data_IF_954503366791
#
_entry.id   IF_954503366791
#
_cell.length_a   1.000
_cell.length_b   1.000
_cell.length_c   1.000
_cell.angle_alpha   90.00
_cell.angle_beta   90.00
_cell.angle_gamma   90.00
#
_symmetry.space_group_name_H-M   'P 1'
#
loop_
_entity.id
_entity.type
_entity.pdbx_description
1 polymer ?
#
# COMPACT_ATOMS: atom_id res chain seq x y z
N UNK A 1 34.28 -23.33 -3.93
CA UNK A 1 33.34 -23.45 -3.28
C UNK A 1 32.85 -24.52 -2.49
N UNK A 2 32.81 -24.67 -1.09
CA UNK A 2 32.35 -25.61 -0.14
C UNK A 2 30.64 -24.83 -0.10
N UNK A 3 29.90 -26.45 -0.59
CA UNK A 3 28.64 -26.15 -0.40
C UNK A 3 28.14 -25.24 0.99
N UNK A 4 28.78 -24.94 1.80
CA UNK A 4 28.18 -24.44 3.53
C UNK A 4 28.57 -23.29 3.33
N UNK A 5 29.52 -22.84 2.41
CA UNK A 5 29.82 -21.27 2.45
C UNK A 5 28.71 -20.45 1.82
N UNK A 6 28.27 -21.50 0.88
CA UNK A 6 27.14 -20.50 0.09
C UNK A 6 25.64 -20.82 0.95
N UNK A 7 25.66 -21.97 2.37
CA UNK A 7 23.99 -21.43 2.96
C UNK A 7 24.37 -20.16 4.03
N UNK A 8 25.82 -20.21 4.73
CA UNK A 8 25.77 -19.04 5.34
C UNK A 8 25.75 -17.42 4.98
N UNK A 9 25.73 -17.32 3.59
CA UNK A 9 25.48 -15.82 3.16
C UNK A 9 24.51 -15.99 2.35
N UNK A 10 23.80 -17.28 1.89
CA UNK A 10 22.52 -16.83 1.59
C UNK A 10 21.52 -16.88 3.08
N UNK A 11 21.78 -17.70 3.82
CA UNK A 11 21.01 -17.21 5.10
C UNK A 11 21.36 -16.23 5.55
N UNK A 12 22.17 -15.13 5.50
CA UNK A 12 22.26 -13.78 6.47
C UNK A 12 21.86 -12.80 4.79
N UNK A 13 21.97 -13.32 3.80
CA UNK A 13 21.26 -11.97 3.01
C UNK A 13 19.59 -12.24 3.05
N UNK A 14 19.17 -13.82 3.19
CA UNK A 14 17.84 -13.53 3.21
C UNK A 14 17.21 -12.63 4.69
N UNK A 15 17.81 -12.89 5.31
CA UNK A 15 17.66 -12.09 7.13
C UNK A 15 17.94 -10.18 6.38
N UNK A 16 18.72 -9.81 5.46
CA UNK A 16 19.10 -8.55 5.19
C UNK A 16 17.63 -8.59 4.73
N UNK A 17 17.16 -9.06 3.38
CA UNK A 17 16.35 -8.94 3.05
C UNK A 17 14.71 -8.73 3.38
N UNK A 18 14.62 -9.34 4.28
CA UNK A 18 13.44 -9.22 5.02
C UNK A 18 13.25 -8.15 5.93
N UNK A 19 14.75 -7.58 6.49
CA UNK A 19 14.67 -6.30 7.94
C UNK A 19 14.51 -4.90 6.68
N UNK A 20 14.95 -5.29 5.22
CA UNK A 20 14.89 -4.04 4.70
C UNK A 20 13.49 -3.54 4.32
N UNK A 21 13.54 -2.06 4.21
CA UNK A 21 12.24 -1.47 4.46
C UNK A 21 11.16 -1.63 2.69
N UNK A 22 9.58 -1.75 3.19
CA UNK A 22 8.98 -2.50 2.05
C UNK A 22 9.25 -1.41 0.65
N UNK A 23 9.38 -0.38 0.82
CA UNK A 23 9.62 0.40 -0.72
C UNK A 23 10.98 0.07 -1.15
N UNK A 24 11.52 -0.74 -1.07
CA UNK A 24 12.66 -1.23 -1.19
C UNK A 24 12.72 -2.44 -2.45
N UNK A 25 11.93 -3.43 -1.19
CA UNK A 25 11.24 -4.69 -1.91
C UNK A 25 10.43 -4.56 -2.90
N UNK A 26 9.96 -3.26 -2.89
CA UNK A 26 8.84 -3.27 -4.26
C UNK A 26 9.79 -2.34 -5.25
N UNK A 27 10.53 -2.24 -5.47
CA UNK A 27 11.87 -2.23 -6.67
C UNK A 27 12.41 -3.50 -6.74
N UNK A 28 12.30 -4.59 -6.80
CA UNK A 28 12.65 -5.93 -7.52
C UNK A 28 14.15 -5.39 -8.47
N UNK A 29 14.60 -4.54 -9.46
CA UNK A 29 15.69 -4.68 -9.24
C UNK A 29 16.64 -3.67 -8.87
N UNK A 30 16.39 -2.86 -8.01
CA UNK A 30 17.03 -1.47 -7.36
C UNK A 30 17.70 -2.88 -5.76
N UNK A 31 16.62 -3.54 -5.57
CA UNK A 31 16.80 -4.72 -4.05
C UNK A 31 17.51 -5.40 -4.74
N UNK A 32 17.58 -6.39 -5.80
CA UNK A 32 18.70 -7.14 -6.86
C UNK A 32 19.84 -6.74 -6.73
N UNK A 33 20.10 -5.34 -7.16
CA UNK A 33 21.63 -4.65 -7.06
C UNK A 33 21.89 -4.45 -5.60
N UNK A 34 21.11 -4.28 -5.13
CA UNK A 34 22.02 -4.06 -3.37
C UNK A 34 21.87 -5.45 -2.69
N UNK A 35 21.27 -6.39 -2.78
CA UNK A 35 21.74 -7.66 -2.62
C UNK A 35 23.04 -8.08 -3.24
N UNK A 36 23.17 -8.37 -4.45
CA UNK A 36 23.93 -8.00 -5.23
C UNK A 36 25.80 -7.45 -4.63
N UNK A 37 24.95 -6.41 -4.57
CA UNK A 37 26.81 -5.18 -3.70
C UNK A 37 26.94 -5.85 -2.48
N UNK A 38 26.11 -5.90 -1.46
CA UNK A 38 26.06 -6.61 -0.33
C UNK A 38 26.99 -8.07 -0.60
N UNK A 39 26.50 -8.71 -1.13
CA UNK A 39 26.83 -9.80 -1.08
C UNK A 39 28.40 -9.97 -1.62
N UNK A 40 28.78 -9.01 -2.63
CA UNK A 40 30.02 -8.17 -3.44
C UNK A 40 31.08 -7.97 -2.15
N UNK A 41 30.43 -7.35 -1.35
CA UNK A 41 31.32 -6.66 -0.29
C UNK A 41 31.02 -7.62 0.65
N UNK A 42 30.66 -8.74 1.32
CA UNK A 42 30.77 -9.75 1.91
C UNK A 42 31.81 -10.77 1.40
N UNK A 43 31.69 -11.53 0.26
CA UNK A 43 33.09 -12.02 -0.34
C UNK A 43 34.07 -11.49 -0.07
N UNK A 44 34.18 -9.79 -0.33
CA UNK A 44 35.41 -8.73 -0.59
C UNK A 44 36.11 -8.85 1.05
N UNK A 45 35.65 -8.76 1.93
CA UNK A 45 35.61 -8.66 3.33
C UNK A 45 35.78 -10.18 3.82
N UNK A 46 35.73 -11.17 3.32
CA UNK A 46 35.68 -12.72 3.71
C UNK A 46 37.46 -12.92 2.85
N UNK A 47 37.93 -12.32 1.90
CA UNK A 47 38.84 -12.61 0.94
C UNK A 47 39.89 -11.46 1.97
N UNK A 48 39.68 -10.69 2.11
CA UNK A 48 40.29 -9.74 3.00
C UNK A 48 41.44 -10.59 4.20
N UNK A 49 40.07 -10.93 4.80
CA UNK A 49 40.64 -12.20 6.26
C UNK A 49 41.21 -12.68 6.08
N UNK A 50 40.82 -14.26 4.72
CA UNK A 50 41.37 -15.26 4.33
C UNK A 50 43.14 -14.88 3.78
N UNK A 51 43.44 -13.54 3.62
CA UNK A 51 45.05 -13.10 3.23
C UNK A 51 44.86 -13.53 1.57
N UNK A 52 43.98 -13.94 1.14
CA UNK A 52 44.49 -14.40 0.17
C UNK A 52 43.92 -15.97 -0.25
N UNK A 53 44.22 -16.47 0.87
CA UNK A 53 44.37 -18.20 0.95
C UNK A 53 42.70 -18.44 0.75
N UNK A 54 42.32 -19.97 0.69
CA UNK A 54 41.18 -20.19 0.30
C UNK A 54 39.96 -19.99 1.21
N UNK A 55 38.68 -19.04 1.03
CA UNK A 55 37.73 -18.57 1.74
C UNK A 55 37.31 -19.75 2.64
N UNK A 56 37.19 -19.64 3.93
CA UNK A 56 36.72 -20.36 5.21
C UNK A 56 35.36 -20.18 5.51
N UNK A 57 34.63 -21.20 6.40
CA UNK A 57 33.33 -20.59 6.78
C UNK A 57 33.82 -19.68 8.43
N UNK A 58 35.19 -19.75 8.68
CA UNK A 58 35.52 -18.76 9.75
C UNK A 58 35.40 -17.28 9.10
N UNK A 59 36.21 -17.63 8.39
CA UNK A 59 36.23 -15.84 7.43
C UNK A 59 35.13 -15.24 7.15
N UNK A 60 33.80 -16.34 6.49
CA UNK A 60 32.72 -15.95 6.26
C UNK A 60 31.87 -15.10 7.57
N UNK A 61 32.18 -15.73 8.69
CA UNK A 61 31.35 -15.14 10.15
C UNK A 61 32.14 -13.88 10.28
N UNK A 62 33.10 -14.05 10.41
CA UNK A 62 34.09 -12.72 10.32
C UNK A 62 33.46 -11.48 9.41
N UNK A 63 33.55 -11.98 8.42
CA UNK A 63 33.21 -11.30 7.57
C UNK A 63 31.46 -10.40 7.70
N UNK A 64 31.09 -11.64 8.38
CA UNK A 64 28.98 -10.86 8.63
C UNK A 64 29.44 -9.99 9.98
N UNK A 65 30.29 -10.53 10.57
CA UNK A 65 30.16 -9.54 11.98
C UNK A 65 30.95 -8.28 11.88
N UNK A 66 31.65 -8.37 11.20
CA UNK A 66 32.22 -6.99 10.50
C UNK A 66 31.03 -5.89 9.55
N UNK A 67 30.52 -6.19 8.80
CA UNK A 67 29.63 -6.13 7.95
C UNK A 67 28.27 -5.62 9.07
N UNK A 68 28.09 -6.02 10.41
CA UNK A 68 27.31 -5.80 11.20
C UNK A 68 25.70 -6.15 11.28
N UNK A 69 24.94 -6.06 12.09
CA UNK A 69 23.30 -6.79 11.93
C UNK A 69 22.83 -6.47 10.90
N UNK A 70 22.27 -7.40 10.59
CA UNK A 70 20.97 -6.94 9.41
C UNK A 70 19.85 -6.30 9.63
N UNK A 71 19.87 -5.77 11.01
CA UNK A 71 18.85 -4.70 10.99
C UNK A 71 19.90 -2.98 11.26
N UNK A 72 20.98 -3.29 11.33
CA UNK A 72 21.82 -2.11 10.98
C UNK A 72 22.03 -1.65 9.71
N UNK A 73 22.24 -2.75 8.77
CA UNK A 73 21.97 -2.89 7.32
C UNK A 73 21.40 -1.78 6.69
N UNK A 74 20.14 -2.77 7.48
CA UNK A 74 18.31 -1.75 6.85
C UNK A 74 18.16 -0.42 7.42
N UNK A 75 18.42 -0.35 8.61
CA UNK A 75 18.44 1.10 9.23
C UNK A 75 18.97 2.32 7.93
N UNK A 76 20.36 2.18 7.43
CA UNK A 76 20.41 2.43 6.75
C UNK A 76 19.86 3.45 5.18
N UNK A 77 18.94 2.34 5.05
CA UNK A 77 17.80 2.40 3.92
C UNK A 77 16.56 2.79 4.64
N UNK A 78 16.31 2.78 5.62
CA UNK A 78 15.06 3.57 6.62
C UNK A 78 15.67 5.34 6.40
N UNK A 79 16.53 5.50 6.76
CA UNK A 79 17.06 6.94 7.18
C UNK A 79 17.28 7.56 5.98
N UNK A 80 16.79 7.69 5.16
CA UNK A 80 17.44 8.15 3.60
C UNK A 80 16.43 9.79 3.56
N UNK A 81 15.37 10.06 4.56
CA UNK A 81 14.66 11.04 4.43
C UNK A 81 15.34 11.86 5.83
N UNK A 82 15.18 13.32 5.18
CA UNK A 82 15.38 13.78 6.65
C UNK A 82 14.10 14.43 7.42
N UNK A 83 14.70 14.08 8.62
CA UNK A 83 13.58 14.03 9.97
C UNK A 83 12.89 15.20 10.05
N UNK A 84 11.94 15.91 10.03
CA UNK A 84 11.36 16.97 10.18
C UNK A 84 10.08 17.06 11.10
N UNK A 85 10.22 16.93 12.51
CA UNK A 85 9.29 16.57 13.40
C UNK A 85 8.70 14.55 13.51
N UNK A 86 7.90 14.31 13.26
CA UNK A 86 7.53 12.57 13.03
C UNK A 86 7.16 12.33 11.99
N UNK A 87 7.57 12.97 10.69
CA UNK A 87 7.72 12.71 9.45
C UNK A 87 8.67 13.15 8.67
N UNK A 88 9.04 12.74 7.38
CA UNK A 88 10.11 13.30 6.59
C UNK A 88 9.80 14.43 5.59
N UNK A 89 10.94 15.23 5.84
CA UNK A 89 10.71 17.21 5.50
C UNK A 89 10.07 16.46 3.58
N UNK A 90 10.82 15.31 3.05
CA UNK A 90 10.02 15.53 1.80
C UNK A 90 8.60 14.91 1.58
N UNK A 91 8.25 14.30 2.64
CA UNK A 91 6.27 13.48 2.97
C UNK A 91 5.89 14.59 3.28
N UNK A 92 6.14 15.90 4.01
CA UNK A 92 5.40 16.69 4.88
C UNK A 92 4.73 17.81 3.81
N UNK A 93 4.98 18.26 2.68
CA UNK A 93 4.09 18.86 1.43
C UNK A 93 2.97 18.09 0.99
N UNK A 94 3.88 17.00 0.48
CA UNK A 94 2.40 15.83 0.31
C UNK A 94 1.44 15.30 1.13
N UNK A 95 2.06 15.18 2.64
CA UNK A 95 0.95 15.09 3.62
C UNK A 95 0.31 16.07 3.72
N UNK A 96 0.38 17.52 3.89
CA UNK A 96 -0.31 18.68 4.03
C UNK A 96 -1.78 19.02 2.64
N UNK A 97 -1.01 18.57 1.84
CA UNK A 97 -1.52 18.49 0.20
C UNK A 97 -2.93 17.45 0.02
N UNK A 98 -2.90 16.69 0.99
CA UNK A 98 -3.26 15.32 1.00
C UNK A 98 -4.44 15.82 2.01
N UNK A 99 -4.16 16.01 3.26
CA UNK A 99 -4.55 16.57 4.14
C UNK A 99 -6.07 17.56 3.39
N UNK A 100 -5.33 18.68 2.86
CA UNK A 100 -6.45 19.84 2.21
C UNK A 100 -6.86 19.28 1.58
N UNK A 101 -6.69 18.19 0.79
CA UNK A 101 -7.81 17.70 -0.07
C UNK A 101 -8.96 17.12 0.52
N UNK A 102 -8.89 16.55 1.20
CA UNK A 102 -9.55 15.54 2.23
C UNK A 102 -10.66 16.46 3.32
N UNK A 103 -9.86 17.34 3.19
CA UNK A 103 -10.59 18.44 4.52
C UNK A 103 -11.73 19.55 3.10
N UNK A 104 -11.01 19.64 1.72
CA UNK A 104 -12.26 20.57 0.70
C UNK A 104 -13.19 19.59 0.84
N UNK A 105 -13.27 17.99 0.38
CA UNK A 105 -13.75 17.22 0.18
C UNK A 105 -14.86 17.29 1.04
N UNK A 106 -14.62 17.02 2.28
CA UNK A 106 -15.75 17.40 3.73
C UNK A 106 -16.28 18.17 3.81
N UNK A 107 -15.71 19.59 3.47
CA UNK A 107 -16.16 20.61 3.31
C UNK A 107 -17.16 20.45 2.65
N UNK A 108 -17.13 20.33 1.00
CA UNK A 108 -17.90 20.43 0.01
C UNK A 108 -19.29 19.62 0.56
N UNK A 109 -18.91 18.38 0.73
CA UNK A 109 -19.71 17.25 0.99
C UNK A 109 -20.76 18.15 2.15
N UNK A 110 -20.45 18.28 3.45
CA UNK A 110 -21.28 19.30 4.08
C UNK A 110 -22.02 20.15 3.53
N UNK A 111 -21.32 21.18 2.55
CA UNK A 111 -22.14 22.51 2.01
C UNK A 111 -23.59 22.12 1.47
N UNK A 112 -23.34 20.94 0.59
CA UNK A 112 -24.23 20.38 -0.25
C UNK A 112 -25.18 19.91 1.04
N UNK A 113 -24.85 19.18 1.73
CA UNK A 113 -25.75 18.49 2.73
C UNK A 113 -26.41 20.16 3.46
N UNK A 114 -25.89 21.05 3.80
CA UNK A 114 -26.92 22.05 4.33
C UNK A 114 -27.38 22.81 3.26
N UNK A 115 -27.08 22.50 1.97
CA UNK A 115 -28.06 23.66 1.06
C UNK A 115 -29.32 22.75 0.62
N UNK A 116 -29.20 21.51 0.38
CA UNK A 116 -29.84 20.63 0.73
C UNK A 116 -31.39 21.08 1.99
N UNK A 117 -30.81 20.91 3.23
CA UNK A 117 -31.29 20.87 4.02
C UNK A 117 -31.99 22.29 4.16
N UNK A 118 -31.59 23.97 4.02
CA UNK A 118 -31.94 25.07 3.79
C UNK A 118 -32.90 24.79 3.08
N UNK A 119 -33.15 24.43 1.17
CA UNK A 119 -34.16 24.05 0.66
C UNK A 119 -35.33 23.72 1.30
N UNK A 120 -35.20 22.38 1.77
CA UNK A 120 -36.89 22.23 2.85
C UNK A 120 -36.91 22.22 4.05
N UNK A 121 -36.16 23.65 4.77
CA UNK A 121 -36.63 24.53 5.87
C UNK A 121 -37.52 24.91 5.96
N UNK A 122 -38.71 24.88 5.25
CA UNK A 122 -40.23 25.23 5.10
C UNK A 122 -40.99 23.90 5.35
N UNK A 123 -40.55 23.10 5.25
CA UNK A 123 -41.22 21.71 5.33
C UNK A 123 -40.99 21.26 6.40
N UNK A 124 -39.76 21.44 7.18
CA UNK A 124 -39.31 20.51 8.30
C UNK A 124 -39.29 21.52 9.40
N UNK A 125 -39.57 23.07 9.39
CA UNK A 125 -39.74 23.90 10.64
C UNK A 125 -38.64 23.77 11.64
N UNK A 126 -37.10 23.09 10.60
CA UNK A 126 -36.02 23.33 11.44
C UNK A 126 -35.57 24.27 11.65
N UNK A 127 -35.29 25.25 12.73
CA UNK A 127 -34.59 26.10 12.79
C UNK A 127 -32.75 26.48 12.01
N UNK A 128 -32.68 27.85 11.35
CA UNK A 128 -31.51 27.73 10.28
C UNK A 128 -30.70 27.89 10.96
N UNK A 129 -30.04 27.72 12.03
CA UNK A 129 -29.27 27.77 13.31
C UNK A 129 -28.87 26.53 13.70
N UNK A 130 -29.63 25.29 13.62
CA UNK A 130 -29.01 23.63 13.49
C UNK A 130 -28.64 23.29 12.86
N UNK A 131 -29.26 23.81 11.42
CA UNK A 131 -28.79 23.45 10.36
C UNK A 131 -27.06 23.94 9.95
N UNK A 132 -26.94 25.27 10.68
CA UNK A 132 -25.83 25.73 10.37
C UNK A 132 -24.76 25.50 11.68
N UNK A 133 -25.01 24.98 12.22
CA UNK A 133 -24.43 24.34 13.93
C UNK A 133 -24.22 22.75 13.61
N UNK A 134 -25.16 21.81 12.77
CA UNK A 134 -24.98 20.59 12.02
C UNK A 134 -24.27 20.70 11.04
N UNK A 135 -23.63 22.02 10.24
CA UNK A 135 -23.03 21.93 9.13
C UNK A 135 -21.27 22.08 9.48
N UNK A 136 -21.21 23.08 10.06
CA UNK A 136 -19.97 23.29 11.16
C UNK A 136 -19.50 22.01 11.96
N UNK A 137 -20.54 21.54 12.83
CA UNK A 137 -19.92 20.35 13.33
C UNK A 137 -19.29 19.31 12.74
N UNK A 138 -20.27 18.74 11.45
CA UNK A 138 -20.34 17.97 10.49
C UNK A 138 -18.24 17.78 9.67
N UNK A 139 -18.20 19.34 9.34
CA UNK A 139 -16.98 19.78 9.16
C UNK A 139 -15.79 19.32 10.27
N UNK A 140 -16.30 19.98 11.26
CA UNK A 140 -14.83 19.72 12.23
C UNK A 140 -14.87 18.53 12.59
N UNK A 141 -15.41 17.36 12.83
CA UNK A 141 -15.09 16.47 13.13
C UNK A 141 -14.86 15.51 12.04
N UNK A 142 -15.54 15.58 10.92
CA UNK A 142 -14.47 15.24 9.75
C UNK A 142 -13.79 15.23 9.60
N UNK A 143 -12.75 17.00 9.57
CA UNK A 143 -11.87 17.11 9.27
C UNK A 143 -10.63 15.98 10.54
N UNK A 144 -11.17 16.62 11.41
CA UNK A 144 -10.21 15.92 12.97
C UNK A 144 -10.07 14.25 12.42
N UNK A 145 -10.93 13.79 12.15
CA UNK A 145 -11.03 11.93 11.78
C UNK A 145 -9.67 12.16 10.90
N UNK A 146 -10.93 12.56 9.62
CA UNK A 146 -9.40 12.29 8.53
C UNK A 146 -7.90 13.10 8.56
N UNK A 147 -7.63 13.90 9.68
CA UNK A 147 -6.62 14.30 10.11
C UNK A 147 -5.45 13.21 10.78
N UNK A 148 -6.35 12.63 11.68
CA UNK A 148 -5.80 11.94 12.97
C UNK A 148 -5.61 10.39 11.89
N UNK A 149 -6.24 10.06 10.85
CA UNK A 149 -6.13 9.36 9.88
C UNK A 149 -5.16 9.30 9.26
N UNK A 150 -5.20 10.44 8.73
CA UNK A 150 -3.93 10.55 7.26
C UNK A 150 -2.88 10.80 8.24
N UNK A 151 -2.62 11.23 9.55
CA UNK A 151 -1.34 11.45 9.95
C UNK A 151 -1.03 10.23 10.09
N UNK A 152 -1.31 9.65 11.05
CA UNK A 152 -0.99 7.96 11.06
C UNK A 152 -0.50 6.95 9.76
N UNK A 153 -1.05 7.56 8.32
CA UNK A 153 -0.93 6.78 7.78
C UNK A 153 0.75 7.35 7.19
N UNK A 154 1.21 8.66 7.64
CA UNK A 154 2.09 9.19 6.67
C UNK A 154 3.33 9.03 7.98
N UNK A 155 3.17 8.90 9.34
CA UNK A 155 3.75 8.71 9.97
C UNK A 155 4.16 7.51 9.83
N UNK A 156 3.27 6.32 9.45
CA UNK A 156 3.89 5.33 8.90
C UNK A 156 5.23 5.17 7.64
N UNK A 157 4.45 5.88 6.60
CA UNK A 157 5.17 5.98 5.22
C UNK A 157 6.74 6.37 5.84
N UNK A 158 6.74 7.69 6.52
CA UNK A 158 8.19 7.99 7.48
C UNK A 158 8.87 7.50 8.11
N UNK A 159 8.57 6.51 8.96
CA UNK A 159 8.93 5.46 9.54
C UNK A 159 9.85 4.26 8.91
N UNK A 160 9.14 3.93 7.33
CA UNK A 160 9.61 3.01 6.72
C UNK A 160 10.33 3.32 5.40
N UNK A 161 10.35 5.05 5.87
CA UNK A 161 11.35 5.79 4.59
C UNK A 161 10.76 5.84 3.76
N UNK A 162 9.35 6.09 2.92
CA UNK A 162 9.12 5.91 1.94
C UNK A 162 9.11 7.78 1.52
N UNK A 163 9.78 8.22 0.29
CA UNK A 163 9.55 8.94 -0.25
C UNK A 163 8.59 9.45 -1.00
N UNK A 164 7.78 10.67 -1.61
CA UNK A 164 6.74 11.15 -2.61
C UNK A 164 6.94 9.93 -4.21
N UNK A 165 8.13 10.19 -4.34
CA UNK A 165 8.47 9.34 -5.52
C UNK A 165 8.15 8.09 -5.53
N UNK A 166 8.35 6.90 -4.82
CA UNK A 166 7.66 5.92 -4.28
C UNK A 166 6.54 5.52 -4.79
N UNK A 167 5.48 6.33 -4.23
CA UNK A 167 4.40 6.13 -4.79
C UNK A 167 3.62 6.31 -6.46
N UNK A 168 4.84 6.52 -7.08
CA UNK A 168 4.80 6.77 -8.79
C UNK A 168 4.10 7.86 -9.09
N UNK A 169 3.83 7.96 -10.52
CA UNK A 169 3.59 8.93 -11.24
C UNK A 169 2.32 8.65 -11.37
N UNK A 170 1.74 9.48 -10.42
CA UNK A 170 0.10 9.89 -10.22
C UNK A 170 -0.91 9.86 -11.87
N UNK A 171 -1.55 8.75 -12.32
CA UNK A 171 -2.50 9.13 -13.65
C UNK A 171 -2.91 10.76 -13.93
N UNK A 172 -2.03 10.88 -15.01
CA UNK A 172 -2.92 12.57 -15.06
C UNK A 172 -4.47 12.72 -15.27
N UNK A 173 -5.15 11.66 -15.74
CA UNK A 173 -6.58 11.73 -15.02
C UNK A 173 -6.95 12.05 -13.92
N UNK A 174 -6.25 11.40 -12.69
CA UNK A 174 -6.45 12.06 -11.43
C UNK A 174 -5.72 13.24 -10.64
N UNK A 175 -5.06 13.56 -11.56
CA UNK A 175 -4.12 15.09 -11.66
C UNK A 175 -5.55 16.12 -11.66
N UNK A 176 -6.84 15.85 -12.02
CA UNK A 176 -8.12 16.90 -12.02
C UNK A 176 -8.82 16.84 -11.21
N UNK A 177 -9.03 16.02 -10.07
CA UNK A 177 -9.48 15.59 -8.66
C UNK A 177 -8.66 15.76 -7.64
N UNK A 178 -6.93 15.58 -8.18
CA UNK A 178 -6.12 15.99 -7.21
C UNK A 178 -5.24 16.87 -7.71
N UNK A 179 -5.03 17.81 -7.41
CA UNK A 179 -4.54 18.80 -7.64
C UNK A 179 -2.90 18.91 -7.47
N UNK A 180 -2.40 17.44 -7.26
CA UNK A 180 -1.16 17.00 -7.54
C UNK A 180 -0.68 17.38 -8.93
N UNK A 181 -0.09 18.47 -9.56
CA UNK A 181 1.12 18.88 -10.32
C UNK A 181 2.16 18.63 -9.86
N UNK A 182 2.45 17.41 -9.54
CA UNK A 182 3.94 16.87 -9.55
C UNK A 182 4.45 16.84 -10.66
N UNK A 183 5.13 18.40 -10.88
CA UNK A 183 5.85 18.53 -11.95
C UNK A 183 6.76 17.74 -12.14
N UNK A 184 6.97 17.29 -13.31
CA UNK A 184 8.20 16.31 -14.20
C UNK A 184 9.43 16.63 -13.26
N UNK A 185 9.21 17.74 -13.80
CA UNK A 185 10.44 18.44 -12.83
C UNK A 185 10.85 18.09 -11.25
N UNK A 186 9.97 18.67 -10.52
CA UNK A 186 10.13 17.72 -9.09
C UNK A 186 10.50 16.49 -8.98
N UNK A 187 9.67 15.67 -9.57
CA UNK A 187 9.67 14.35 -9.13
C UNK A 187 11.63 13.83 -9.94
N UNK A 188 11.84 14.91 -10.94
CA UNK A 188 13.59 14.39 -11.21
C UNK A 188 14.08 14.83 -10.29
N UNK A 189 14.04 15.98 -9.52
CA UNK A 189 15.04 16.77 -8.92
C UNK A 189 14.78 15.62 -7.59
N UNK A 190 13.96 15.32 -6.80
CA UNK A 190 13.89 14.15 -6.01
C UNK A 190 14.28 13.36 -6.24
N UNK A 191 14.11 12.51 -7.44
CA UNK A 191 14.67 11.47 -8.32
C UNK A 191 16.07 11.42 -8.36
N UNK A 192 16.65 12.67 -8.47
CA UNK A 192 18.14 13.14 -8.66
C UNK A 192 18.92 12.96 -7.01
N UNK A 193 17.87 13.77 -6.09
CA UNK A 193 18.46 13.54 -4.74
C UNK A 193 18.05 12.10 -4.10
N UNK A 194 17.00 11.39 -4.70
CA UNK A 194 17.62 9.66 -3.90
C UNK A 194 18.72 9.11 -4.89
N UNK A 195 19.25 9.31 -5.85
CA UNK A 195 20.42 8.78 -6.46
C UNK A 195 21.28 9.25 -5.76
N UNK A 196 21.28 10.65 -5.63
CA UNK A 196 23.10 10.91 -4.51
C UNK A 196 22.97 10.43 -3.66
N UNK A 197 22.04 10.31 -2.55
CA UNK A 197 21.69 9.50 -0.84
C UNK A 197 22.12 8.58 -1.45
N UNK A 198 21.73 7.46 -2.51
CA UNK A 198 21.82 5.56 -2.87
C UNK A 198 23.37 5.91 -3.29
N UNK A 199 23.78 7.04 -4.33
CA UNK A 199 25.24 6.98 -4.91
C UNK A 199 26.37 7.13 -3.79
N UNK A 200 25.92 8.19 -2.23
CA UNK A 200 26.56 8.16 -1.16
C UNK A 200 27.04 7.13 -0.02
N UNK A 201 25.62 6.66 -0.34
CA UNK A 201 25.63 5.00 0.50
C UNK A 201 26.22 4.16 0.03
N UNK A 202 26.78 3.93 -1.48
CA UNK A 202 27.32 3.19 -1.87
C UNK A 202 28.77 3.75 -2.10
N UNK A 203 28.65 5.19 -2.06
CA UNK A 203 30.31 5.93 -1.72
C UNK A 203 30.85 5.44 -0.20
N UNK A 204 30.27 5.22 0.69
CA UNK A 204 30.74 5.21 1.89
C UNK A 204 30.82 3.34 2.02
N UNK A 205 29.70 2.40 1.38
CA UNK A 205 30.14 1.58 1.05
C UNK A 205 31.87 0.92 0.25
N UNK A 206 31.31 1.61 -0.77
CA UNK A 206 32.95 1.61 -1.47
C UNK A 206 34.26 2.48 -0.55
N UNK A 207 34.25 3.29 -0.12
CA UNK A 207 34.73 3.83 0.86
C UNK A 207 35.37 2.66 1.77
N UNK A 208 34.67 2.40 2.73
CA UNK A 208 34.81 1.06 3.69
C UNK A 208 35.41 0.02 2.77
N UNK A 209 35.10 -0.39 1.63
CA UNK A 209 35.86 -1.21 0.87
C UNK A 209 37.18 -1.24 0.09
N UNK A 210 37.53 0.51 -0.36
CA UNK A 210 38.54 0.81 -0.45
C UNK A 210 39.69 0.75 0.82
N UNK A 211 39.15 1.10 1.68
CA UNK A 211 39.84 0.74 2.93
C UNK A 211 40.16 -0.16 3.52
N UNK A 212 39.23 -1.21 3.47
CA UNK A 212 40.02 -2.62 3.22
C UNK A 212 40.56 -3.25 2.42
N UNK A 213 40.21 -2.89 1.31
CA UNK A 213 41.10 -3.10 -0.23
C UNK A 213 42.15 -2.27 0.36
N UNK A 214 42.89 -1.43 0.75
CA UNK A 214 43.72 -0.40 0.85
C UNK A 214 45.09 -1.01 1.75
N UNK A 215 44.03 -1.40 3.28
CA UNK A 215 44.76 -2.96 3.83
C UNK A 215 45.40 -3.92 3.58
N UNK A 216 44.29 -4.64 2.75
CA UNK A 216 44.58 -5.60 1.39
C UNK A 216 45.65 -5.32 0.76
N UNK A 217 46.10 -4.32 0.26
CA UNK A 217 47.10 -3.53 -0.86
C UNK A 217 48.49 -3.85 -0.38
N UNK A 218 48.32 -3.32 0.94
CA UNK A 218 49.51 -3.18 1.60
C UNK A 218 49.93 -4.46 2.49
N UNK A 219 49.35 -5.20 2.59
CA UNK A 219 49.66 -6.75 2.68
C UNK A 219 50.26 -7.14 1.54
N UNK A 220 49.39 -7.49 0.37
CA UNK A 220 49.26 -8.18 -0.94
C UNK A 220 50.65 -7.62 -1.55
N UNK A 221 51.56 -5.97 -1.09
CA UNK A 221 52.76 -6.01 -1.80
C UNK A 221 54.02 -7.01 -1.26
N UNK A 222 53.58 -7.69 0.11
CA UNK A 222 54.38 -8.85 0.44
C UNK A 222 54.63 -9.68 -0.29
N UNK A 223 52.97 -10.16 -1.32
CA UNK A 223 53.19 -11.07 -1.76
C UNK A 223 53.43 -11.21 -3.46
N UNK A 224 53.97 -9.69 -3.85
CA UNK A 224 53.96 -9.75 -5.60
C UNK A 224 55.50 -9.86 -5.92
N UNK A 225 55.84 -11.39 -5.69
CA UNK A 225 57.02 -11.75 -6.47
C UNK A 225 56.25 -13.27 -7.75
N UNK A 226 55.10 -13.38 -7.45
CA UNK A 226 54.59 -14.57 -8.50
C UNK A 226 53.20 -14.15 -8.87
N UNK A 227 53.64 -13.69 -9.82
CA UNK A 227 52.59 -13.41 -11.21
C UNK A 227 52.74 -12.21 -12.30
N UNK A 228 53.59 -12.91 -13.46
CA UNK A 228 53.55 -12.66 -14.25
C UNK A 228 52.83 -13.17 -15.66
N UNK A 229 52.62 -14.70 -15.17
CA UNK A 229 51.89 -15.69 -16.27
C UNK A 229 50.65 -15.51 -16.26
N UNK A 230 49.67 -14.38 -16.18
CA UNK A 230 48.37 -14.26 -16.05
C UNK A 230 47.91 -13.21 -17.08
N UNK A 231 48.99 -12.81 -18.40
CA UNK A 231 48.99 -12.26 -19.44
C UNK A 231 48.44 -12.46 -20.93
N UNK A 232 48.37 -14.24 -20.79
CA UNK A 232 47.72 -14.53 -22.18
C UNK A 232 46.76 -15.17 -22.27
N UNK A 233 45.56 -15.32 -21.14
CA UNK A 233 44.17 -15.61 -20.90
C UNK A 233 43.05 -15.13 -21.09
N UNK A 234 43.85 -13.48 -21.13
CA UNK A 234 42.89 -12.11 -21.24
C UNK A 234 42.21 -12.39 -23.19
N UNK A 235 42.91 -13.06 -23.92
CA UNK A 235 42.21 -12.23 -24.95
C UNK A 235 41.41 -14.31 -25.73
N UNK A 236 40.64 -15.08 -24.03
CA UNK A 236 40.28 -16.20 -24.58
C UNK A 236 38.38 -15.53 -23.88
N UNK A 237 38.37 -15.09 -23.01
CA UNK A 237 37.48 -14.08 -22.04
C UNK A 237 36.82 -13.46 -23.00
N UNK A 238 37.38 -12.75 -24.03
CA UNK A 238 36.50 -11.97 -24.67
C UNK A 238 35.53 -12.39 -25.64
N UNK A 239 36.09 -13.90 -25.92
CA UNK A 239 34.67 -14.38 -26.80
C UNK A 239 33.80 -14.61 -25.63
N UNK A 240 33.61 -15.43 -25.13
CA UNK A 240 32.86 -15.64 -23.91
C UNK A 240 32.08 -15.02 -23.25
N UNK A 241 32.33 -13.69 -22.84
CA UNK A 241 31.69 -12.31 -22.86
C UNK A 241 30.87 -12.33 -24.10
N UNK A 242 31.01 -12.51 -25.18
CA UNK A 242 29.78 -12.17 -26.36
C UNK A 242 28.55 -13.19 -26.71
N UNK A 243 29.00 -14.43 -26.30
CA UNK A 243 28.01 -15.48 -25.95
C UNK A 243 26.78 -15.05 -24.97
N UNK A 244 27.72 -14.99 -23.98
CA UNK A 244 27.03 -14.61 -23.06
C UNK A 244 26.07 -13.30 -22.80
N UNK A 245 26.44 -12.39 -23.20
CA UNK A 245 25.75 -11.30 -23.76
C UNK A 245 24.40 -11.70 -24.79
N UNK A 246 24.86 -12.52 -25.45
CA UNK A 246 23.34 -12.89 -26.67
C UNK A 246 22.88 -13.69 -25.91
N UNK A 247 23.05 -14.68 -24.76
CA UNK A 247 22.19 -15.32 -23.81
C UNK A 247 21.97 -14.67 -23.25
N UNK A 248 22.03 -13.52 -22.08
CA UNK A 248 21.30 -12.37 -21.44
C UNK A 248 20.50 -11.67 -22.51
N UNK A 249 20.47 -11.40 -23.62
CA UNK A 249 19.36 -10.78 -24.09
C UNK A 249 18.47 -11.40 -24.68
N UNK A 250 18.75 -12.44 -25.04
CA UNK A 250 17.33 -13.87 -24.81
C UNK A 250 16.50 -13.63 -23.33
N UNK A 251 17.50 -13.99 -22.75
CA UNK A 251 16.73 -13.97 -21.31
C UNK A 251 15.83 -12.89 -20.66
N UNK A 252 16.55 -11.55 -21.30
CA UNK A 252 15.40 -10.26 -21.09
C UNK A 252 14.46 -10.11 -22.05
N UNK A 253 14.51 -10.52 -23.39
CA UNK A 253 13.29 -10.38 -24.17
C UNK A 253 12.07 -11.92 -23.72
N UNK A 254 12.43 -12.93 -22.82
CA UNK A 254 11.60 -13.85 -22.13
C UNK A 254 11.21 -13.40 -20.93
N UNK A 255 12.12 -12.65 -19.92
CA UNK A 255 11.52 -12.07 -18.35
C UNK A 255 10.42 -10.55 -19.06
N UNK A 256 10.94 -9.84 -20.27
CA UNK A 256 9.63 -9.15 -20.48
C UNK A 256 8.60 -9.66 -21.04
N UNK A 257 8.46 -10.82 -22.26
CA UNK A 257 7.42 -11.33 -22.16
C UNK A 257 6.34 -11.85 -20.98
N UNK A 258 7.21 -12.69 -19.75
CA UNK A 258 6.58 -13.12 -18.51
C UNK A 258 6.01 -11.47 -18.06
N UNK A 259 6.78 -10.61 -17.93
CA UNK A 259 6.28 -9.28 -17.48
C UNK A 259 4.87 -8.52 -17.82
N UNK A 260 5.09 -9.10 -19.54
CA UNK A 260 3.83 -8.74 -19.94
C UNK A 260 2.36 -9.66 -19.79
N UNK A 261 2.49 -11.18 -19.00
CA UNK A 261 1.66 -12.21 -18.87
C UNK A 261 1.27 -11.82 -17.37
N UNK A 262 2.00 -11.59 -16.77
CA UNK A 262 2.32 -11.26 -15.24
C UNK A 262 1.09 -9.48 -14.95
N UNK A 263 1.01 -8.91 -15.77
CA UNK A 263 0.27 -7.77 -16.03
C UNK A 263 -0.84 -7.97 -16.43
N UNK A 264 -1.59 -8.73 -16.78
CA UNK A 264 -3.08 -9.45 -17.39
C UNK A 264 -3.86 -10.48 -16.32
N UNK A 265 -2.44 -10.97 -15.05
CA UNK A 265 -3.36 -11.65 -14.91
C UNK A 265 -3.58 -11.59 -13.13
N UNK A 266 -3.25 -10.03 -12.48
CA UNK A 266 -3.70 -9.63 -11.68
C UNK A 266 -5.10 -9.48 -10.75
N UNK A 267 -5.21 -10.18 -10.19
CA UNK A 267 -7.05 -10.38 -10.02
C UNK A 267 -7.60 -9.68 -9.12
N UNK A 268 -6.87 -8.24 -9.04
CA UNK A 268 -7.62 -6.65 -8.52
C UNK A 268 -6.75 -5.94 -9.51
N UNK A 269 -7.61 -4.96 -9.63
CA UNK A 269 -7.13 -3.56 -10.79
C UNK A 269 -7.15 -3.00 -9.97
N UNK A 270 -6.16 -2.10 -10.17
CA UNK A 270 -5.98 -0.86 -9.56
C UNK A 270 -7.10 0.34 -9.53
N UNK A 271 -8.28 -0.04 -10.66
CA UNK A 271 -9.31 0.81 -11.03
C UNK A 271 -10.38 0.43 -9.74
N UNK A 272 -10.77 -1.11 -9.63
CA UNK A 272 -11.51 -1.38 -8.47
C UNK A 272 -10.94 -1.03 -7.42
N UNK A 273 -9.55 -1.16 -6.67
CA UNK A 273 -9.72 -0.44 -5.36
C UNK A 273 -9.82 1.20 -5.51
N UNK A 274 -9.32 1.85 -6.75
CA UNK A 274 -9.99 3.33 -6.44
C UNK A 274 -11.84 3.50 -6.50
N UNK A 275 -12.13 2.80 -7.69
CA UNK A 275 -13.87 2.87 -7.17
C UNK A 275 -14.12 2.06 -6.10
N UNK A 276 -13.64 1.12 -5.22
CA UNK A 276 -14.01 0.84 -4.40
C UNK A 276 -13.65 1.89 -2.90
N UNK A 277 -13.01 2.34 -3.25
CA UNK A 277 -12.15 3.47 -1.80
C UNK A 277 -12.85 4.93 -2.08
N UNK A 278 -13.08 5.76 -3.23
CA UNK A 278 -13.79 6.85 -3.79
C UNK A 278 -15.58 6.22 -3.25
N UNK A 279 -15.97 5.37 -3.79
CA UNK A 279 -17.22 5.18 -3.42
C UNK A 279 -17.75 4.51 -2.24
N UNK A 280 -17.14 3.94 -1.79
CA UNK A 280 -17.46 3.22 -0.26
C UNK A 280 -17.02 4.78 1.11
N UNK A 281 -16.09 5.42 0.54
CA UNK A 281 -15.85 6.72 1.39
C UNK A 281 -16.64 8.14 1.37
N UNK A 282 -17.12 8.44 0.06
CA UNK A 282 -18.33 8.62 -0.44
C UNK A 282 -19.14 8.90 0.05
N UNK A 283 -19.98 7.21 -0.20
CA UNK A 283 -21.80 6.75 0.14
C UNK A 283 -21.54 7.00 1.56
N UNK A 284 -20.76 6.37 2.10
CA UNK A 284 -20.07 6.15 3.83
C UNK A 284 -20.45 7.38 3.95
N UNK A 285 -19.91 8.47 3.96
CA UNK A 285 -19.98 9.69 4.30
C UNK A 285 -21.35 9.90 4.15
N UNK A 286 -22.25 9.87 3.11
CA UNK A 286 -22.99 10.41 2.56
C UNK A 286 -24.29 9.78 3.72
N UNK A 287 -24.08 8.29 3.70
CA UNK A 287 -25.40 7.76 4.57
C UNK A 287 -25.05 8.02 6.19
N UNK A 288 -23.49 8.23 6.64
CA UNK A 288 -23.43 8.63 7.88
C UNK A 288 -24.21 10.12 8.12
N UNK A 289 -23.85 11.55 7.61
CA UNK A 289 -24.27 12.67 7.58
C UNK A 289 -25.69 12.36 7.27
N UNK A 290 -26.04 11.71 6.38
CA UNK A 290 -28.06 11.77 5.88
C UNK A 290 -28.41 12.78 5.26
N UNK A 291 -27.75 13.71 3.91
CA UNK A 291 -28.16 14.78 3.64
C UNK A 291 -29.56 15.19 3.53
N UNK A 292 -29.99 14.28 3.16
CA UNK A 292 -31.78 14.16 3.06
C UNK A 292 -32.40 14.28 3.99
N UNK A 293 -33.43 15.65 4.71
CA UNK A 293 -34.43 16.12 4.92
C UNK A 293 -35.43 15.04 5.79
N UNK A 294 -35.18 14.60 7.00
CA UNK A 294 -35.83 13.86 7.27
C UNK A 294 -37.19 14.52 7.45
N UNK A 295 -37.95 14.63 6.51
CA UNK A 295 -39.13 15.41 6.22
C UNK A 295 -40.34 14.53 7.10
N UNK A 296 -39.55 13.86 8.64
CA UNK A 296 -40.71 13.05 9.51
C UNK A 296 -41.34 11.69 8.81
N UNK A 297 -40.93 11.74 7.14
CA UNK A 297 -41.07 10.41 6.48
C UNK A 297 -40.12 9.35 6.80
N UNK A 298 -39.11 9.33 7.85
CA UNK A 298 -38.59 7.86 7.75
C UNK A 298 -38.36 7.86 9.58
N UNK A 299 -38.72 6.64 10.09
CA UNK A 299 -38.58 6.43 11.13
C UNK A 299 -37.31 6.78 12.00
N UNK A 300 -37.11 7.18 13.24
CA UNK A 300 -35.63 7.26 13.94
C UNK A 300 -35.09 6.16 13.45
N UNK A 301 -35.08 4.54 13.95
CA UNK A 301 -34.58 3.68 13.23
C UNK A 301 -34.21 3.36 12.50
N UNK A 302 -34.70 3.84 11.12
CA UNK A 302 -34.04 3.54 10.01
C UNK A 302 -32.87 4.59 10.03
N UNK A 303 -32.98 6.05 10.36
CA UNK A 303 -32.15 6.40 10.42
C UNK A 303 -30.72 5.76 10.74
N UNK A 304 -30.82 5.35 12.43
CA UNK A 304 -29.87 5.04 13.21
C UNK A 304 -29.71 4.00 12.36
N UNK A 305 -30.32 2.64 11.70
CA UNK A 305 -29.89 1.58 10.94
C UNK A 305 -28.61 2.39 9.82
N UNK A 306 -29.39 3.24 8.84
CA UNK A 306 -28.85 3.82 7.62
C UNK A 306 -27.25 4.65 8.49
N UNK A 307 -27.41 5.11 9.73
CA UNK A 307 -25.77 5.69 9.77
C UNK A 307 -24.69 4.43 9.85
N UNK A 308 -25.41 3.24 10.74
CA UNK A 308 -24.62 2.35 10.96
C UNK A 308 -24.11 1.12 9.65
N UNK A 309 -25.46 1.37 8.84
CA UNK A 309 -24.57 1.05 7.75
C UNK A 309 -23.25 1.67 7.31
N UNK A 310 -23.69 3.02 6.89
CA UNK A 310 -23.07 4.27 6.33
C UNK A 310 -21.73 3.89 6.75
N UNK A 311 -21.26 3.82 8.52
CA UNK A 311 -20.05 3.76 9.08
C UNK A 311 -19.42 2.30 8.45
N UNK A 312 -20.37 1.54 8.14
CA UNK A 312 -19.49 -0.24 7.72
C UNK A 312 -19.30 0.20 6.28
N UNK A 313 -19.72 0.52 5.37
CA UNK A 313 -19.45 1.21 4.55
C UNK A 313 -18.16 2.04 4.10
N UNK A 314 -17.99 3.13 4.62
CA UNK A 314 -17.32 3.82 4.91
C UNK A 314 -15.85 3.23 5.39
N UNK A 315 -15.94 2.16 6.33
CA UNK A 315 -15.06 1.42 6.77
C UNK A 315 -14.26 0.76 5.70
N UNK A 316 -14.99 -0.22 5.30
CA UNK A 316 -15.05 -0.67 3.86
C UNK A 316 -14.07 0.05 3.06
N UNK A 317 -14.28 1.37 2.29
CA UNK A 317 -14.15 2.32 1.40
C UNK A 317 -12.32 2.93 2.31
N UNK A 318 -12.12 2.83 3.59
CA UNK A 318 -10.86 2.75 3.98
C UNK A 318 -10.22 2.03 3.79
N UNK A 319 -10.48 0.40 4.36
CA UNK A 319 -10.08 -0.70 3.63
C UNK A 319 -8.99 -0.82 2.51
N UNK A 320 -9.85 -0.19 1.37
CA UNK A 320 -9.54 -0.32 -0.21
C UNK A 320 -8.83 0.79 -0.23
N UNK A 321 -9.09 1.94 0.47
CA UNK A 321 -7.91 2.70 0.26
C UNK A 321 -6.35 2.52 0.99
N UNK A 322 -6.36 1.86 1.93
CA UNK A 322 -5.18 1.13 2.32
C UNK A 322 -4.40 0.10 1.24
N UNK A 323 -5.31 -0.50 1.16
CA UNK A 323 -5.22 -1.76 -0.27
C UNK A 323 -4.78 -0.86 -1.58
N UNK A 324 -5.28 0.09 -1.89
CA UNK A 324 -4.50 0.77 -3.16
C UNK A 324 -2.98 1.21 -2.72
N UNK A 325 -2.92 1.77 -1.40
CA UNK A 325 -1.61 1.99 -0.98
C UNK A 325 -0.32 0.98 -0.66
N UNK A 326 -1.11 -0.30 -0.45
CA UNK A 326 -0.41 -1.21 -0.31
C UNK A 326 0.25 -1.21 -1.44
N UNK A 327 -0.34 -1.18 -2.40
CA UNK A 327 -0.49 -1.39 -3.88
C UNK A 327 -0.37 -2.79 -4.61
N UNK A 328 -1.07 -2.83 -5.72
CA UNK A 328 -1.55 -4.21 -6.73
C UNK A 328 -0.58 -5.15 -6.65
N UNK A 329 0.89 -4.45 -6.68
CA UNK A 329 2.05 -5.31 -6.81
C UNK A 329 2.29 -6.22 -5.17
N UNK A 330 2.17 -5.96 -4.00
CA UNK A 330 2.08 -6.63 -2.97
C UNK A 330 1.26 -7.59 -2.39
N UNK A 331 1.20 -8.53 -3.24
CA UNK A 331 0.69 -9.75 -2.86
C UNK A 331 0.27 -10.21 -1.47
N UNK A 332 1.36 -10.35 -0.58
CA UNK A 332 0.96 -10.39 0.97
C UNK A 332 0.20 -9.65 1.40
N UNK A 333 0.39 -8.40 1.43
CA UNK A 333 -0.43 -7.09 1.97
C UNK A 333 -2.08 -6.91 1.02
N UNK A 334 -2.27 -7.69 0.02
CA UNK A 334 -3.34 -7.53 -0.73
C UNK A 334 -4.18 -8.62 -0.04
N UNK A 335 -3.05 -10.28 -0.05
CA UNK A 335 -4.45 -10.96 1.05
C UNK A 335 -4.64 -10.72 2.07
N UNK A 336 -3.81 -10.32 2.78
CA UNK A 336 -4.15 -10.32 4.74
C UNK A 336 -5.17 -8.94 4.27
N UNK A 337 -4.94 -8.02 3.35
CA UNK A 337 -6.33 -7.04 3.70
C UNK A 337 -7.70 -7.60 2.57
N UNK A 338 -7.86 -8.39 1.61
CA UNK A 338 -8.76 -9.35 1.39
C UNK A 338 -8.91 -10.06 2.38
N UNK A 339 -8.34 -10.74 2.91
CA UNK A 339 -8.88 -11.84 4.71
C UNK A 339 -9.87 -10.48 5.38
N UNK A 340 -8.81 -9.74 5.93
CA UNK A 340 -9.43 -8.66 7.10
C UNK A 340 -11.27 -7.74 6.07
N UNK A 341 -10.79 -7.70 4.93
CA UNK A 341 -12.23 -7.26 4.38
C UNK A 341 -13.45 -8.15 4.02
N UNK A 342 -13.25 -9.77 3.93
CA UNK A 342 -13.79 -10.71 4.36
C UNK A 342 -14.64 -10.91 5.35
N UNK A 343 -13.81 -10.80 6.49
CA UNK A 343 -13.69 -10.91 7.80
C UNK A 343 -14.67 -9.76 8.45
N UNK A 344 -14.27 -8.29 8.03
CA UNK A 344 -14.91 -7.38 8.29
C UNK A 344 -16.60 -7.17 7.63
N UNK A 345 -16.87 -7.48 6.23
CA UNK A 345 -18.23 -8.04 5.74
C UNK A 345 -18.94 -8.72 6.54
N UNK A 346 -18.71 -9.32 7.53
CA UNK A 346 -19.75 -10.50 8.53
C UNK A 346 -20.22 -8.96 9.13
N UNK A 347 -19.67 -8.00 9.55
CA UNK A 347 -20.58 -7.19 10.50
C UNK A 347 -21.52 -6.71 9.88
N UNK A 348 -21.55 -6.68 8.13
CA UNK A 348 -23.22 -6.70 7.54
C UNK A 348 -24.69 -7.63 8.05
N UNK A 349 -23.72 -8.54 8.29
CA UNK A 349 -24.67 -9.59 8.53
C UNK A 349 -25.82 -9.16 9.59
N UNK A 350 -25.86 -8.90 10.77
CA UNK A 350 -26.18 -8.42 12.25
C UNK A 350 -27.00 -7.51 11.15
N UNK A 351 -26.50 -5.93 10.63
CA UNK A 351 -27.62 -5.11 9.93
C UNK A 351 -28.36 -5.54 9.64
N UNK A 352 -28.02 -6.49 8.57
CA UNK A 352 -29.45 -6.88 7.15
C UNK A 352 -30.13 -7.71 8.10
N UNK A 353 -29.69 -8.49 9.16
CA UNK A 353 -30.96 -9.41 10.01
C UNK A 353 -31.65 -8.22 11.17
N UNK A 354 -31.27 -7.43 11.41
CA UNK A 354 -31.96 -6.24 11.97
C UNK A 354 -32.95 -5.73 11.19
N UNK A 355 -32.83 -5.28 10.06
CA UNK A 355 -33.72 -5.28 9.26
C UNK A 355 -34.97 -6.54 9.07
N UNK A 356 -34.54 -7.90 9.04
CA UNK A 356 -35.08 -8.93 9.04
C UNK A 356 -36.07 -9.08 10.12
N UNK A 357 -35.43 -8.48 11.21
CA UNK A 357 -36.31 -9.04 12.16
C UNK A 357 -37.43 -7.62 13.01
N UNK A 358 -36.66 -6.35 12.31
CA UNK A 358 -37.91 -5.61 12.18
C UNK A 358 -38.32 -4.81 10.68
N UNK A 359 -38.88 -5.36 10.19
CA UNK A 359 -39.68 -4.94 8.12
C UNK A 359 -40.25 -3.48 8.74
N UNK A 360 -40.75 -3.11 9.72
CA UNK A 360 -41.24 -2.06 9.90
C UNK A 360 -40.72 -0.82 9.89
N UNK A 361 -39.42 -1.19 10.79
CA UNK A 361 -38.30 0.11 10.13
C UNK A 361 -38.34 1.01 8.84
N UNK A 362 -38.17 -0.43 7.71
CA UNK A 362 -38.06 0.08 6.43
C UNK A 362 -39.25 0.98 5.34
N UNK A 363 -38.66 2.55 5.16
CA UNK A 363 -39.80 3.32 4.58
C UNK A 363 -40.16 3.11 3.55
N UNK A 364 -40.82 2.44 2.83
CA UNK A 364 -41.65 1.43 1.33
C UNK A 364 -42.64 2.88 1.28
N UNK A 365 -42.94 3.89 2.25
CA UNK A 365 -43.99 5.13 1.91
C UNK A 365 -43.05 5.39 0.85
N UNK A 366 -42.60 6.07 0.60
CA UNK A 366 -41.24 6.80 -0.05
C UNK A 366 -41.42 6.15 -1.26
N UNK A 367 -40.74 4.93 -1.66
CA UNK A 367 -40.88 4.52 -2.93
C UNK A 367 -42.41 4.21 -3.79
N UNK A 368 -43.36 4.19 -2.87
CA UNK A 368 -44.99 3.33 -3.44
C UNK A 368 -45.85 4.43 -3.66
N UNK A 369 -45.23 6.07 -2.92
CA UNK A 369 -46.10 7.13 -3.64
C UNK A 369 -47.31 7.10 -2.75
N UNK A 370 -46.37 7.13 -1.38
CA UNK A 370 -47.40 7.04 -0.06
C UNK A 370 -48.71 6.25 0.64
N UNK A 371 -48.90 4.97 -0.57
CA UNK A 371 -50.03 4.04 -0.71
C UNK A 371 -49.75 2.71 0.51
N UNK A 372 -48.26 2.53 1.34
CA UNK A 372 -47.77 1.77 2.06
C UNK A 372 -47.48 2.24 3.17
N UNK A 373 -47.99 2.63 4.48
CA UNK A 373 -47.41 2.81 5.62
C UNK A 373 -46.12 2.66 5.95
N UNK A 374 -46.36 1.34 6.41
CA UNK A 374 -45.44 0.25 7.12
C UNK A 374 -45.68 -1.15 6.75
N UNK A 375 -44.59 -2.07 6.58
CA UNK A 375 -44.96 -3.14 6.09
C UNK A 375 -44.86 -4.21 7.51
N UNK A 376 -46.17 -4.98 6.87
CA UNK A 376 -46.53 -5.35 8.23
C UNK A 376 -45.76 -6.83 8.91
N UNK A 377 -45.93 -6.75 10.25
CA UNK A 377 -45.05 -7.93 10.79
C UNK A 377 -45.17 -8.88 10.39
N UNK A 378 -46.49 -9.65 9.90
CA UNK A 378 -47.54 -10.32 9.80
C UNK A 378 -46.80 -11.43 8.54
N UNK A 379 -46.28 -12.69 8.82
CA UNK A 379 -45.52 -13.81 7.85
C UNK A 379 -46.26 -13.91 6.74
N UNK A 380 -47.17 -13.73 6.64
CA UNK A 380 -47.96 -14.71 5.55
C UNK A 380 -48.42 -13.46 4.58
N UNK A 381 -47.92 -12.14 4.77
CA UNK A 381 -48.13 -10.57 3.93
C UNK A 381 -47.35 -10.82 2.94
N UNK A 382 -47.92 -10.84 1.62
CA UNK A 382 -46.87 -10.80 0.52
C UNK A 382 -46.03 -9.72 0.66
N UNK A 383 -46.16 -9.00 1.19
CA UNK A 383 -45.03 -7.56 1.10
C UNK A 383 -43.77 -7.86 2.61
N UNK A 384 -43.98 -8.26 3.30
CA UNK A 384 -43.37 -8.72 4.33
C UNK A 384 -42.44 -10.38 3.61
N UNK A 385 -43.34 -10.98 2.55
CA UNK A 385 -42.28 -12.30 2.22
C UNK A 385 -41.62 -11.29 1.19
N UNK A 386 -41.77 -10.63 0.41
CA UNK A 386 -41.07 -10.12 -0.76
C UNK A 386 -39.72 -9.40 -0.20
N UNK A 387 -40.39 -8.50 1.05
CA UNK A 387 -38.86 -7.59 1.66
C UNK A 387 -38.13 -8.71 2.05
N UNK A 388 -38.53 -9.84 3.04
CA UNK A 388 -37.84 -10.51 3.70
C UNK A 388 -36.86 -11.71 2.39
N UNK A 389 -37.35 -11.66 1.33
CA UNK A 389 -36.96 -12.69 0.05
C UNK A 389 -35.07 -11.38 -0.30
N UNK A 390 -36.00 -10.26 -0.60
CA UNK A 390 -34.56 -9.14 -1.06
C UNK A 390 -33.70 -8.81 0.01
N UNK A 391 -33.94 -8.94 1.21
CA UNK A 391 -32.65 -8.94 2.09
C UNK A 391 -31.68 -10.11 2.38
N UNK A 392 -32.33 -11.19 2.23
CA UNK A 392 -31.93 -12.68 2.10
C UNK A 392 -31.18 -12.47 0.48
N UNK A 393 -31.77 -12.13 0.10
CA UNK A 393 -30.62 -12.17 -1.42
C UNK A 393 -29.56 -11.61 -1.24
N UNK A 394 -29.87 -9.96 -0.67
CA UNK A 394 -28.75 -8.89 -0.03
C UNK A 394 -27.45 -9.74 0.60
N UNK A 395 -27.76 -10.71 1.79
CA UNK A 395 -26.95 -11.21 2.54
C UNK A 395 -26.00 -12.26 1.71
N UNK A 396 -27.13 -13.16 1.10
CA UNK A 396 -26.87 -14.26 0.28
C UNK A 396 -25.01 -13.61 -0.98
N UNK A 397 -25.70 -12.25 -1.45
CA UNK A 397 -24.71 -11.33 -2.14
C UNK A 397 -23.53 -10.88 -1.57
N UNK A 398 -23.44 -10.88 -0.33
CA UNK A 398 -22.43 -10.44 0.72
C UNK A 398 -21.46 -11.59 1.08
N UNK A 399 -22.34 -13.01 1.20
CA UNK A 399 -21.29 -14.06 1.65
C UNK A 399 -20.89 -14.36 0.45
N UNK A 400 -21.55 -14.01 -1.02
CA UNK A 400 -20.89 -14.37 -2.49
C UNK A 400 -19.66 -13.70 -2.42
N UNK A 401 -19.64 -12.24 -2.16
CA UNK A 401 -18.87 -11.55 -2.39
C UNK A 401 -17.23 -12.02 -1.21
N UNK A 402 -17.61 -12.74 -0.18
CA UNK A 402 -16.82 -13.02 0.75
C UNK A 402 -16.19 -14.36 0.07
N UNK A 403 -16.91 -15.05 -0.36
CA UNK A 403 -15.83 -16.51 -1.24
C UNK A 403 -15.55 -15.78 -2.07
N UNK A 404 -15.80 -14.70 -3.18
CA UNK A 404 -15.28 -14.44 -4.29
C UNK A 404 -13.72 -13.82 -3.84
N UNK A 405 -13.41 -12.99 -2.42
CA UNK A 405 -12.53 -12.24 -1.63
C UNK A 405 -11.54 -13.75 -1.63
N UNK A 406 -11.95 -14.40 -0.47
CA UNK A 406 -11.10 -16.40 -0.47
C UNK A 406 -11.10 -16.73 -1.93
N UNK A 407 -11.40 -16.45 -2.57
CA UNK A 407 -11.06 -17.05 -4.13
C UNK A 407 -9.74 -16.31 -4.42
N UNK A 408 -9.55 -14.72 -4.61
CA UNK A 408 -8.97 -13.83 -5.23
C UNK A 408 -7.63 -14.08 -4.13
N UNK A 409 -7.84 -14.60 -2.82
CA UNK A 409 -6.00 -14.86 -1.85
C UNK A 409 -5.73 -15.96 -2.39
N UNK A 410 -7.02 -17.01 -2.83
CA UNK A 410 -6.29 -18.43 -3.30
C UNK A 410 -5.25 -18.08 -4.67
N UNK A 411 -5.47 -17.67 -5.59
CA UNK A 411 -4.86 -16.53 -6.71
C UNK A 411 -3.87 -16.14 -6.35
N UNK A 412 -3.79 -15.23 -5.36
CA UNK A 412 -2.84 -14.51 -5.11
C UNK A 412 -1.67 -15.60 -4.70
N UNK A 413 -2.40 -17.01 -3.96
CA UNK A 413 -1.37 -17.76 -3.25
C UNK A 413 -0.76 -18.69 -4.22
N UNK A 414 -1.78 -19.03 -5.24
CA UNK A 414 -0.91 -19.77 -6.42
C UNK A 414 0.38 -19.01 -7.23
N UNK A 415 0.14 -17.23 -7.42
CA UNK A 415 1.00 -16.66 -8.05
C UNK A 415 2.36 -16.53 -7.15
N UNK A 416 2.09 -15.98 -5.96
CA UNK A 416 3.14 -16.61 -4.78
C UNK A 416 4.00 -17.86 -4.77
N UNK A 417 3.71 -19.06 -5.61
CA UNK A 417 4.40 -19.91 -5.39
C UNK A 417 5.21 -20.17 -6.51
N UNK A 418 4.89 -19.49 -7.98
CA UNK A 418 5.23 -19.69 -8.70
C UNK A 418 6.81 -18.38 -8.50
N UNK A 419 6.50 -17.61 -7.93
CA UNK A 419 7.53 -16.50 -7.89
C UNK A 419 8.09 -16.85 -6.27
#
# INVERSE_FOLDING_TARGET
MSETENIIVKNYINQVKQKLPEWLKWKEEELKNVLEDLTAQLYGEARAISQGEEITDADIKEAINRMGTPESIAKLYKNRGTPKFFLTQELFDFYLRTLFFFFAVIIFINIIVAVFRFSFIWVVSVPWWDILGGMLSGIWIGCLIAAIVITIVFVYFSMEGFLPEDFGVIPKRLAIIFPFTFTEEYMAETREYTKQHIEEARMLGKEKLAAAKARVEERIAESKILREERRTEAKLIQKQKLEEAKALRKQKLEEAKQKRLIKKTQPVTVGELIFGASAGIIFGLLLIIQPFPVTGAMQPAFLEWLKLFGFLVFVSGLLDLIRLVIGVSNYTGQQAFLIIGAIYNIAYIPVFLLLLNQPEIFPISFFSGGNITEISAVPSDITNIIYSVVIIIIIIGIVGGMIGNFVKVNKYSKLKKVY
#
